data_IF_039584090131
#
_entry.id   IF_039584090131
#
_cell.length_a   1.000
_cell.length_b   1.000
_cell.length_c   1.000
_cell.angle_alpha   90.00
_cell.angle_beta   90.00
_cell.angle_gamma   90.00
#
_symmetry.space_group_name_H-M   'P 1'
#
loop_
_entity.id
_entity.type
_entity.pdbx_description
1 polymer ?
#
# COMPACT_ATOMS: atom_id res chain seq x y z
N UNK A 1 12.04 -23.74 -22.48
CA UNK A 1 11.11 -22.32 -22.13
C UNK A 1 10.05 -22.10 -22.30
N UNK A 2 9.34 -22.03 -21.25
CA UNK A 2 7.80 -21.57 -21.37
C UNK A 2 7.90 -20.08 -20.83
N UNK A 3 7.39 -19.50 -22.29
CA UNK A 3 7.02 -18.20 -22.19
C UNK A 3 5.75 -17.90 -20.94
N UNK A 4 6.01 -16.77 -19.91
CA UNK A 4 4.87 -16.81 -19.10
C UNK A 4 3.72 -16.39 -19.72
N UNK A 5 2.42 -16.67 -19.62
CA UNK A 5 1.49 -16.35 -20.43
C UNK A 5 1.23 -15.00 -20.48
N UNK A 6 0.66 -14.07 -21.09
CA UNK A 6 0.60 -12.55 -21.08
C UNK A 6 -0.48 -12.86 -20.31
N UNK A 7 -0.73 -12.71 -18.59
CA UNK A 7 -2.20 -11.52 -18.32
C UNK A 7 -3.08 -10.45 -18.60
N UNK A 8 -4.09 -10.85 -18.70
CA UNK A 8 -4.84 -8.95 -18.99
C UNK A 8 -4.69 -8.58 -17.69
N UNK A 9 -4.48 -7.44 -17.34
CA UNK A 9 -4.37 -6.49 -16.65
C UNK A 9 -6.16 -6.69 -15.78
N UNK A 10 -5.81 -7.43 -14.55
CA UNK A 10 -6.92 -7.07 -13.57
C UNK A 10 -7.49 -5.64 -13.25
N UNK A 11 -8.49 -5.20 -14.29
CA UNK A 11 -9.01 -4.14 -14.13
C UNK A 11 -9.82 -4.11 -13.52
N UNK A 12 -10.59 -3.32 -12.69
CA UNK A 12 -12.00 -2.69 -12.04
C UNK A 12 -12.58 -1.65 -12.56
N UNK A 13 -13.38 -2.16 -12.51
CA UNK A 13 -14.46 -1.15 -13.39
C UNK A 13 -15.60 -0.40 -12.71
N UNK A 14 -15.90 0.64 -12.18
CA UNK A 14 -16.51 1.22 -11.43
C UNK A 14 -17.10 2.34 -11.77
N UNK A 15 -18.49 2.88 -11.52
CA UNK A 15 -19.31 4.49 -11.68
C UNK A 15 -18.78 4.91 -10.42
N UNK A 16 -18.72 6.41 -10.92
CA UNK A 16 -18.60 7.04 -9.51
C UNK A 16 -19.94 7.57 -9.10
N UNK A 17 -19.88 8.38 -8.23
CA UNK A 17 -21.73 8.95 -7.65
C UNK A 17 -22.22 10.19 -8.51
N UNK A 18 -21.45 10.60 -9.30
CA UNK A 18 -21.68 11.57 -10.35
C UNK A 18 -21.83 10.96 -11.62
N UNK A 19 -21.71 9.84 -12.27
CA UNK A 19 -21.13 8.79 -13.32
C UNK A 19 -20.68 8.36 -13.86
N UNK A 20 -19.49 9.64 -13.45
CA UNK A 20 -17.89 9.11 -14.39
C UNK A 20 -17.42 7.66 -13.99
N UNK A 21 -16.54 7.34 -14.97
CA UNK A 21 -15.81 5.79 -15.42
C UNK A 21 -14.89 5.61 -14.50
N UNK A 22 -14.48 5.28 -13.32
CA UNK A 22 -13.45 4.76 -12.91
C UNK A 22 -12.98 3.38 -12.92
N UNK A 23 -11.78 3.28 -13.79
CA UNK A 23 -10.72 2.84 -14.07
C UNK A 23 -9.45 2.30 -13.25
N UNK A 24 -9.41 0.75 -12.74
CA UNK A 24 -8.52 0.67 -12.04
C UNK A 24 -7.83 -0.29 -12.45
N UNK A 25 -6.29 -0.42 -12.82
CA UNK A 25 -5.55 -0.92 -13.84
C UNK A 25 -3.98 -1.85 -12.64
N UNK A 26 -3.79 -3.06 -12.47
CA UNK A 26 -2.89 -3.78 -11.64
C UNK A 26 -2.07 -3.84 -12.95
N UNK A 27 -0.69 -2.94 -13.01
CA UNK A 27 0.38 -2.91 -13.97
C UNK A 27 1.35 -4.24 -13.91
N UNK A 28 1.30 -4.43 -12.24
CA UNK A 28 2.61 -5.86 -11.93
C UNK A 28 2.62 -7.40 -12.62
N UNK A 29 3.29 -7.66 -13.40
CA UNK A 29 3.53 -9.06 -14.04
C UNK A 29 2.87 -8.50 -15.59
N UNK A 30 2.09 -7.75 -15.90
CA UNK A 30 1.57 -7.89 -17.36
C UNK A 30 2.55 -6.89 -17.96
N UNK A 31 2.05 -6.96 -19.90
CA UNK A 31 2.84 -6.26 -20.70
C UNK A 31 2.04 -4.70 -20.78
N UNK A 32 2.31 -3.71 -20.20
CA UNK A 32 1.65 -2.27 -19.43
C UNK A 32 2.65 -1.07 -19.58
N UNK A 33 4.02 -0.83 -20.80
CA UNK A 33 4.58 -0.32 -20.59
C UNK A 33 4.05 1.04 -20.10
N UNK A 34 3.16 1.41 -21.04
CA UNK A 34 2.60 2.63 -21.34
C UNK A 34 1.91 2.97 -19.33
N UNK A 35 1.17 2.82 -18.99
CA UNK A 35 0.31 2.69 -18.11
C UNK A 35 1.72 2.69 -16.71
N UNK A 36 2.59 1.51 -16.51
CA UNK A 36 3.51 1.56 -15.73
C UNK A 36 4.53 3.00 -15.51
N UNK A 37 5.04 3.63 -17.27
CA UNK A 37 5.51 4.54 -17.58
C UNK A 37 4.29 6.21 -16.51
N UNK A 38 3.55 6.07 -16.74
CA UNK A 38 1.90 6.78 -16.14
C UNK A 38 2.45 7.09 -14.65
N UNK A 39 2.43 5.95 -14.15
CA UNK A 39 2.51 5.65 -13.04
C UNK A 39 3.89 5.98 -12.05
N UNK A 40 5.04 6.17 -13.03
CA UNK A 40 6.50 6.54 -13.09
C UNK A 40 6.55 7.94 -12.79
N UNK A 41 6.01 8.53 -14.08
CA UNK A 41 5.96 9.99 -14.37
C UNK A 41 5.03 10.78 -12.90
N UNK A 42 3.80 10.10 -12.68
CA UNK A 42 3.33 10.37 -11.64
C UNK A 42 3.94 10.85 -10.09
N UNK A 43 4.63 9.58 -9.91
CA UNK A 43 4.99 9.09 -8.59
C UNK A 43 6.02 10.41 -8.48
N UNK A 44 7.36 10.28 -9.64
CA UNK A 44 8.39 11.35 -9.60
C UNK A 44 8.26 13.13 -9.77
N UNK A 45 6.82 13.45 -10.11
CA UNK A 45 6.29 14.66 -9.69
C UNK A 45 5.18 14.90 -8.28
N UNK A 46 4.73 13.83 -7.54
CA UNK A 46 3.71 13.71 -6.56
C UNK A 46 5.15 14.17 -5.25
N UNK A 47 6.24 12.89 -5.26
CA UNK A 47 6.71 12.72 -4.57
C UNK A 47 8.20 12.61 -4.78
N UNK A 48 8.91 14.08 -5.02
CA UNK A 48 10.32 14.41 -6.14
C UNK A 48 11.36 14.12 -5.03
N UNK A 49 11.06 14.03 -3.64
CA UNK A 49 12.13 13.19 -2.75
C UNK A 49 12.36 12.17 -2.77
N UNK A 50 11.62 11.48 -3.36
CA UNK A 50 11.72 9.74 -3.60
C UNK A 50 11.88 9.24 -5.05
N UNK A 51 13.32 9.99 -5.70
CA UNK A 51 13.41 9.71 -6.52
C UNK A 51 13.79 7.89 -7.09
N UNK A 52 13.91 7.39 -6.18
CA UNK A 52 14.85 6.03 -6.50
C UNK A 52 13.27 5.05 -6.66
N UNK A 53 11.87 5.45 -6.51
CA UNK A 53 10.53 4.75 -6.76
C UNK A 53 10.35 4.68 -7.84
N UNK A 54 11.00 5.57 -8.83
CA UNK A 54 10.49 5.70 -10.08
C UNK A 54 11.03 4.33 -10.90
N UNK A 55 12.35 4.28 -10.99
CA UNK A 55 13.11 2.73 -11.20
C UNK A 55 12.25 1.55 -10.53
N UNK A 56 11.98 1.64 -9.66
CA UNK A 56 11.53 0.39 -8.65
C UNK A 56 10.68 0.15 -9.22
N UNK A 57 9.15 1.08 -9.40
CA UNK A 57 8.16 1.33 -10.44
C UNK A 57 8.52 0.40 -11.65
N UNK A 58 9.04 0.40 -12.21
CA UNK A 58 9.07 -0.45 -13.59
C UNK A 58 9.89 -2.05 -13.24
N UNK A 59 10.79 -2.44 -12.70
CA UNK A 59 11.74 -2.79 -12.32
C UNK A 59 10.90 -4.01 -11.83
N UNK A 60 9.42 -3.82 -10.71
CA UNK A 60 8.58 -4.54 -10.00
C UNK A 60 7.32 -4.74 -11.10
N UNK A 61 7.22 -4.10 -12.22
CA UNK A 61 6.21 -4.03 -12.77
C UNK A 61 7.07 -5.57 -13.84
N UNK A 62 8.19 -5.83 -14.17
CA UNK A 62 8.71 -6.23 -15.20
C UNK A 62 9.14 -7.76 -14.57
N UNK A 63 8.77 -7.66 -13.34
CA UNK A 63 9.14 -8.75 -12.29
C UNK A 63 7.90 -9.88 -12.26
N UNK A 64 7.98 -11.22 -12.56
CA UNK A 64 7.49 -12.27 -12.26
C UNK A 64 6.97 -11.77 -10.42
N UNK A 65 5.37 -11.84 -10.24
CA UNK A 65 4.99 -11.94 -8.40
C UNK A 65 6.06 -13.32 -7.85
N UNK A 66 7.13 -12.73 -7.47
CA UNK A 66 8.36 -13.60 -6.47
C UNK A 66 7.34 -14.07 -5.25
N UNK A 67 6.56 -14.88 -5.44
CA UNK A 67 5.22 -15.80 -4.23
C UNK A 67 6.43 -16.29 -3.64
N UNK A 68 7.85 -16.26 -3.64
CA UNK A 68 8.37 -17.28 -2.70
C UNK A 68 8.46 -16.27 -1.17
N UNK A 69 8.15 -14.93 -0.84
CA UNK A 69 8.47 -14.50 0.03
C UNK A 69 7.17 -14.26 1.01
N UNK A 70 5.72 -14.69 0.38
CA UNK A 70 4.77 -14.69 0.80
C UNK A 70 4.31 -13.14 0.62
N UNK A 71 4.98 -12.05 0.12
CA UNK A 71 4.01 -10.57 -0.14
C UNK A 71 4.71 -10.72 -1.69
N UNK A 72 3.38 -10.35 -2.29
CA UNK A 72 2.94 -9.82 -3.45
C UNK A 72 2.51 -8.43 -3.60
N UNK A 73 3.72 -7.86 -4.76
CA UNK A 73 3.51 -6.07 -4.87
C UNK A 73 2.35 -6.11 -6.04
N UNK A 74 2.02 -5.11 -6.07
CA UNK A 74 0.41 -4.54 -6.74
C UNK A 74 0.73 -2.74 -6.97
N UNK A 75 0.59 -2.50 -7.86
CA UNK A 75 0.92 -1.18 -8.66
C UNK A 75 -0.29 -0.67 -9.59
N UNK A 76 -1.40 -0.12 -8.84
CA UNK A 76 -2.58 0.63 -9.49
C UNK A 76 -2.27 1.39 -10.18
N UNK A 77 -2.77 1.86 -11.35
CA UNK A 77 -3.16 2.75 -12.05
C UNK A 77 -4.87 3.17 -11.87
N UNK A 78 -5.24 5.09 -11.57
CA UNK A 78 -6.20 4.97 -11.74
C UNK A 78 -6.60 5.99 -12.55
N UNK A 79 -8.12 5.77 -13.62
CA UNK A 79 -8.23 6.44 -14.55
C UNK A 79 -9.44 6.71 -14.57
N UNK A 80 -10.23 8.31 -14.74
CA UNK A 80 -11.35 8.53 -14.42
C UNK A 80 -11.77 9.09 -16.11
N UNK A 81 -12.57 8.66 -16.48
CA UNK A 81 -13.00 8.49 -18.17
C UNK A 81 -12.01 8.87 -18.81
N UNK A 82 -11.26 7.70 -19.00
CA UNK A 82 -10.09 7.49 -19.53
C UNK A 82 -8.91 8.61 -19.10
N UNK A 83 -8.94 9.31 -18.63
CA UNK A 83 -7.73 10.32 -18.26
C UNK A 83 -7.19 9.76 -17.40
N UNK A 84 -5.54 9.75 -16.77
CA UNK A 84 -5.46 9.20 -15.68
C UNK A 84 -4.97 10.45 -14.21
N UNK A 85 -5.87 9.63 -13.62
CA UNK A 85 -6.45 10.83 -11.81
C UNK A 85 -5.20 9.94 -10.99
N UNK A 86 -4.46 9.09 -10.62
CA UNK A 86 -3.88 8.60 -9.39
C UNK A 86 -2.95 7.08 -9.82
N UNK A 87 -2.62 6.99 -8.82
CA UNK A 87 -1.83 5.30 -8.50
C UNK A 87 -2.06 5.12 -6.82
N UNK A 88 -1.56 3.90 -7.33
CA UNK A 88 -1.49 2.92 -5.87
C UNK A 88 -0.52 2.19 -5.53
N UNK A 89 0.53 2.30 -4.95
CA UNK A 89 1.49 1.33 -4.80
C UNK A 89 0.98 0.43 -3.10
N UNK A 90 0.99 -0.63 -3.60
CA UNK A 90 0.90 -1.65 -2.05
C UNK A 90 1.20 -3.02 -2.42
N UNK A 91 1.65 -3.51 -1.10
CA UNK A 91 1.64 -5.32 -1.01
C UNK A 91 1.00 -5.73 -0.76
N UNK A 92 0.38 -6.69 -0.77
CA UNK A 92 -0.27 -7.73 -0.10
C UNK A 92 0.76 -8.60 0.36
N UNK A 93 0.91 -8.83 1.80
CA UNK A 93 1.68 -9.71 2.70
C UNK A 93 0.77 -10.62 3.05
N UNK A 94 1.11 -11.82 2.49
CA UNK A 94 -0.26 -13.16 3.41
C UNK A 94 0.45 -13.90 4.15
N UNK A 95 1.40 -13.91 4.62
CA UNK A 95 1.90 -14.15 5.60
C UNK A 95 1.41 -14.00 7.21
N UNK A 96 1.36 -12.23 6.95
CA UNK A 96 0.88 -11.34 8.32
C UNK A 96 -0.71 -11.37 7.84
N UNK A 97 -1.29 -11.14 6.80
CA UNK A 97 -2.55 -11.08 6.20
C UNK A 97 -2.89 -9.69 6.12
N UNK A 98 -2.10 -8.89 6.29
CA UNK A 98 -1.96 -7.30 5.97
C UNK A 98 -2.17 -6.64 5.19
N UNK A 99 -2.47 -5.95 4.57
CA UNK A 99 -1.84 -5.31 2.88
C UNK A 99 -0.91 -3.59 3.15
N UNK A 100 -0.02 -3.54 3.05
CA UNK A 100 0.78 -1.97 3.00
C UNK A 100 0.73 -1.13 2.34
N UNK A 101 -0.02 -0.15 2.86
CA UNK A 101 0.17 1.12 1.46
C UNK A 101 1.59 1.92 1.35
N UNK A 102 2.05 1.51 0.29
CA UNK A 102 3.20 2.60 0.24
C UNK A 102 3.27 3.99 0.15
N UNK A 103 2.61 4.08 -1.40
CA UNK A 103 2.88 5.77 -2.33
C UNK A 103 0.97 5.73 -2.43
N UNK A 104 -0.02 6.92 -2.37
CA UNK A 104 -0.92 6.82 -3.26
C UNK A 104 -1.17 8.26 -3.16
N UNK A 105 -1.23 8.18 -5.00
CA UNK A 105 -1.72 9.86 -5.31
C UNK A 105 -3.16 9.87 -6.00
N UNK A 106 -3.79 10.46 -5.98
CA UNK A 106 -5.02 11.30 -6.62
C UNK A 106 -4.95 12.44 -7.28
N UNK A 107 -5.02 13.10 -8.37
CA UNK A 107 -4.98 13.99 -9.01
C UNK A 107 -6.38 14.88 -7.85
N UNK A 108 -6.07 16.30 -7.75
CA UNK A 108 -7.26 17.24 -6.92
C UNK A 108 -8.94 17.19 -7.02
N UNK A 109 -8.97 17.11 -8.32
CA UNK A 109 -10.33 16.60 -9.56
C UNK A 109 -11.12 15.57 -8.76
N UNK A 110 -9.83 14.60 -8.90
CA UNK A 110 -10.07 13.32 -8.52
C UNK A 110 -10.66 12.71 -7.61
N UNK A 111 -9.95 13.55 -6.68
CA UNK A 111 -9.92 13.37 -4.97
C UNK A 111 -11.17 13.81 -4.37
N UNK A 112 -11.94 14.12 -4.99
CA UNK A 112 -13.24 15.14 -4.14
C UNK A 112 -14.48 13.60 -5.20
N UNK A 113 -14.46 13.22 -5.85
CA UNK A 113 -15.17 11.97 -6.13
C UNK A 113 -15.59 10.99 -5.53
N UNK A 114 -16.91 10.24 -5.46
CA UNK A 114 -17.40 9.44 -4.56
C UNK A 114 -17.64 8.37 -5.36
N UNK A 115 -17.46 7.48 -4.58
CA UNK A 115 -18.45 5.68 -5.37
C UNK A 115 -18.90 4.82 -4.07
N UNK A 116 -20.15 4.45 -3.96
CA UNK A 116 -20.73 3.90 -2.75
C UNK A 116 -20.64 4.68 -1.43
N UNK A 117 -20.60 6.24 -2.14
CA UNK A 117 -20.91 7.59 -1.01
C UNK A 117 -19.55 7.58 -0.20
N UNK A 118 -18.68 7.16 -0.64
CA UNK A 118 -17.10 6.86 0.01
C UNK A 118 -16.37 7.27 -1.05
N UNK A 119 -15.23 8.79 -0.46
CA UNK A 119 -14.70 9.24 -1.00
C UNK A 119 -13.67 8.29 -1.73
N UNK A 120 -12.92 8.53 -3.39
CA UNK A 120 -12.08 7.74 -4.00
C UNK A 120 -10.98 7.07 -3.32
N UNK A 121 -10.55 7.78 -2.72
CA UNK A 121 -9.46 7.06 -1.95
C UNK A 121 -9.67 5.99 -0.84
N UNK A 122 -10.75 6.67 -0.14
CA UNK A 122 -11.20 5.59 0.93
C UNK A 122 -12.05 4.05 0.16
N UNK A 123 -12.65 3.71 -1.22
CA UNK A 123 -13.18 3.43 -1.98
C UNK A 123 -11.65 2.53 -2.10
N UNK A 124 -10.95 3.08 -2.62
CA UNK A 124 -9.65 2.10 -3.54
C UNK A 124 -9.17 1.40 -1.89
N UNK A 125 -9.03 1.92 -1.04
CA UNK A 125 -8.42 1.27 -0.15
C UNK A 125 -9.32 -0.19 0.49
N UNK A 126 -10.43 0.19 0.38
CA UNK A 126 -11.49 -0.88 0.60
C UNK A 126 -11.31 -2.46 -0.53
N UNK A 127 -11.05 -1.91 -1.93
CA UNK A 127 -10.59 -2.56 -2.79
C UNK A 127 -9.18 -3.27 -2.32
N UNK A 128 -8.34 -2.92 -2.17
CA UNK A 128 -7.02 -3.03 -1.68
C UNK A 128 -7.21 -4.26 -0.77
N UNK A 129 -8.31 -4.14 0.83
CA UNK A 129 -8.41 -5.38 1.23
C UNK A 129 -9.24 -6.40 0.81
N UNK A 130 -10.05 -6.09 -0.34
CA UNK A 130 -10.46 -6.73 -1.20
C UNK A 130 -9.46 -8.17 -2.13
N UNK A 131 -8.89 -7.43 -2.72
CA UNK A 131 -7.46 -7.89 -2.99
C UNK A 131 -6.94 -8.78 -2.26
N UNK A 132 -6.09 -8.27 -1.53
CA UNK A 132 -5.79 -9.12 -0.40
C UNK A 132 -5.93 -10.56 0.64
N UNK A 133 -7.45 -9.97 0.71
CA UNK A 133 -8.08 -11.34 0.68
C UNK A 133 -8.34 -12.18 -0.14
N UNK A 134 -8.21 -11.80 -1.60
CA UNK A 134 -8.23 -12.96 -2.73
C UNK A 134 -6.53 -13.07 -2.87
N UNK A 135 -5.96 -12.83 -2.40
CA UNK A 135 -4.54 -12.98 -2.39
C UNK A 135 -4.28 -14.29 -1.68
N UNK A 136 -5.10 -13.62 0.13
CA UNK A 136 -5.05 -14.87 0.83
C UNK A 136 -5.78 -15.89 0.34
N UNK A 137 -6.41 -16.40 -0.84
CA UNK A 137 -7.25 -17.72 -1.08
C UNK A 137 -8.41 -17.20 -0.17
N UNK A 138 -9.34 -16.22 0.07
CA UNK A 138 -10.06 -16.40 0.57
C UNK A 138 -10.17 -16.19 2.63
N UNK A 139 -9.23 -16.92 3.11
CA UNK A 139 -8.77 -16.47 4.37
C UNK A 139 -8.93 -15.02 5.06
N UNK A 140 -9.52 -15.43 6.26
CA UNK A 140 -9.56 -13.80 7.30
C UNK A 140 -8.40 -12.79 7.20
N UNK A 141 -8.83 -11.67 6.07
CA UNK A 141 -7.90 -10.88 6.66
C UNK A 141 -7.73 -9.65 7.78
N UNK A 142 -6.14 -8.80 8.08
CA UNK A 142 -6.54 -8.31 9.28
C UNK A 142 -6.53 -6.77 8.85
N UNK A 143 -6.87 -6.35 7.55
CA UNK A 143 -7.00 -5.55 6.94
C UNK A 143 -5.79 -4.06 6.42
N UNK A 144 -5.89 -3.54 5.61
CA UNK A 144 -4.92 -1.83 5.34
C UNK A 144 -3.84 -1.67 6.85
N UNK A 145 -2.62 -1.48 6.17
CA UNK A 145 -1.86 -0.70 7.16
C UNK A 145 -0.97 0.70 6.41
N UNK A 146 -1.08 1.45 6.79
CA UNK A 146 -0.30 2.61 5.85
C UNK A 146 0.88 3.45 6.57
N UNK A 147 1.47 4.35 6.25
CA UNK A 147 2.06 4.99 6.80
C UNK A 147 2.73 6.33 6.82
N UNK A 148 2.43 7.25 7.70
CA UNK A 148 2.51 8.54 7.42
C UNK A 148 2.93 9.42 8.51
N UNK A 149 3.86 10.70 8.31
CA UNK A 149 4.60 11.50 8.75
C UNK A 149 2.95 12.08 9.92
N UNK A 150 3.11 12.69 11.28
CA UNK A 150 2.13 13.32 11.58
C UNK A 150 1.21 13.72 11.01
N UNK A 151 1.77 14.84 10.37
CA UNK A 151 0.97 16.26 9.35
C UNK A 151 0.07 15.82 8.34
N UNK A 152 0.05 14.39 8.39
CA UNK A 152 -0.86 13.86 7.02
C UNK A 152 -2.03 12.89 8.00
N UNK A 153 -1.64 12.40 8.82
CA UNK A 153 -2.87 11.80 9.26
C UNK A 153 -3.96 12.46 9.88
N UNK A 154 -4.45 13.37 10.04
CA UNK A 154 -5.97 13.87 10.05
C UNK A 154 -6.14 13.85 8.63
N UNK A 155 -5.36 13.53 7.57
CA UNK A 155 -6.08 13.48 5.85
C UNK A 155 -6.66 11.61 6.20
N UNK A 156 -5.93 11.11 6.47
CA UNK A 156 -5.66 9.38 6.34
C UNK A 156 -6.93 9.36 7.74
N UNK A 157 -7.22 10.00 8.54
CA UNK A 157 -8.45 9.80 9.25
C UNK A 157 -9.64 10.38 8.76
N UNK A 158 -9.68 11.05 8.35
CA UNK A 158 -10.96 11.25 7.86
C UNK A 158 -11.50 10.42 6.24
N UNK A 159 -10.56 9.55 5.88
CA UNK A 159 -11.19 8.39 5.27
C UNK A 159 -11.12 7.06 5.67
N UNK A 160 -11.35 7.17 6.95
CA UNK A 160 -11.38 6.11 8.05
C UNK A 160 -10.69 5.20 8.64
N UNK A 161 -9.13 5.34 8.42
CA UNK A 161 -8.05 4.96 8.57
C UNK A 161 -7.68 5.67 10.15
N UNK A 162 -7.63 4.62 11.16
CA UNK A 162 -7.41 4.92 12.80
C UNK A 162 -5.82 4.80 12.77
N UNK A 163 -5.01 5.40 13.76
CA UNK A 163 -4.30 5.32 13.85
C UNK A 163 -3.76 4.82 15.54
N UNK A 164 -2.70 3.86 15.25
CA UNK A 164 -2.78 2.81 16.69
C UNK A 164 -1.67 3.79 17.48
N UNK A 165 -1.24 4.72 17.31
CA UNK A 165 -0.73 5.48 18.05
C UNK A 165 0.47 5.14 18.59
N UNK A 166 1.55 4.21 17.47
CA UNK A 166 2.51 3.85 17.38
C UNK A 166 3.42 5.00 16.14
N UNK A 167 4.59 5.42 17.12
CA UNK A 167 5.47 6.51 16.48
C UNK A 167 6.67 5.33 15.46
N UNK A 168 7.08 5.00 14.97
CA UNK A 168 8.11 4.13 14.10
C UNK A 168 8.96 5.03 13.57
N UNK A 169 10.14 4.58 12.92
CA UNK A 169 10.72 5.22 11.67
C UNK A 169 10.84 4.54 9.94
N UNK A 170 10.99 5.56 9.38
CA UNK A 170 11.43 4.83 8.25
C UNK A 170 12.65 5.61 7.93
N UNK A 171 13.83 4.90 7.37
CA UNK A 171 14.71 5.46 6.47
C UNK A 171 14.82 6.15 5.18
N UNK A 172 15.15 7.36 5.70
CA UNK A 172 15.21 8.61 4.41
C UNK A 172 15.35 8.16 2.74
N UNK A 173 16.62 7.12 3.36
CA UNK A 173 17.18 6.74 1.86
C UNK A 173 16.11 5.74 1.19
N UNK A 174 15.16 5.35 1.21
CA UNK A 174 14.11 4.25 1.54
C UNK A 174 15.01 3.02 1.52
N UNK A 175 14.18 1.78 0.74
CA UNK A 175 15.10 0.60 1.25
C UNK A 175 16.13 0.12 0.95
N UNK A 176 17.66 1.09 0.41
CA UNK A 176 18.68 1.16 0.80
C UNK A 176 19.49 1.01 1.82
N UNK A 177 18.62 1.10 3.00
CA UNK A 177 19.16 1.08 4.84
C UNK A 177 20.19 0.55 4.69
N UNK A 178 21.18 0.80 5.14
CA UNK A 178 22.88 0.22 5.12
C UNK A 178 23.13 -0.08 6.42
N UNK A 179 21.99 0.48 7.38
CA UNK A 179 23.00 0.50 8.99
C UNK A 179 23.08 1.39 9.24
N UNK A 180 23.63 1.11 10.92
CA UNK A 180 23.22 2.40 11.70
C UNK A 180 24.01 3.49 11.00
N UNK A 181 23.53 4.81 10.75
CA UNK A 181 24.25 6.63 10.65
C UNK A 181 23.33 7.14 9.54
N UNK A 182 21.88 6.07 9.01
CA UNK A 182 21.37 6.25 7.98
C UNK A 182 20.58 7.20 9.08
N UNK A 183 19.69 8.59 8.20
CA UNK A 183 18.46 9.38 8.90
C UNK A 183 17.15 9.05 8.88
N UNK A 184 16.67 8.74 9.75
CA UNK A 184 15.61 8.27 10.52
C UNK A 184 14.43 9.30 10.09
N UNK A 185 13.44 8.75 9.92
CA UNK A 185 11.90 10.22 10.32
C UNK A 185 10.85 9.35 10.88
N UNK A 186 10.16 10.27 11.60
CA UNK A 186 9.18 9.86 12.17
C UNK A 186 7.93 9.53 11.51
N UNK A 187 6.80 8.31 11.67
CA UNK A 187 5.87 7.89 10.92
C UNK A 187 5.01 7.52 12.20
N UNK A 188 3.53 8.01 11.82
CA UNK A 188 2.89 7.05 12.43
C UNK A 188 1.88 5.55 11.80
N UNK A 189 1.66 4.71 12.21
CA UNK A 189 0.83 3.51 11.68
C UNK A 189 -0.45 3.46 11.09
N UNK A 190 -0.89 3.88 10.30
CA UNK A 190 -2.34 3.63 10.54
C UNK A 190 -3.04 2.36 10.08
N UNK A 191 -4.17 2.49 10.33
CA UNK A 191 -5.11 0.97 9.80
C UNK A 191 -6.54 1.24 9.28
N UNK A 192 -6.78 0.41 8.20
CA UNK A 192 -8.06 0.59 8.15
C UNK A 192 -8.26 -0.98 8.22
N UNK A 193 -9.74 -1.44 8.93
CA UNK A 193 -10.07 -2.43 9.22
C UNK A 193 -10.82 -3.05 8.35
N UNK A 194 -11.10 -4.57 8.14
CA UNK A 194 -12.07 -5.17 7.14
C UNK A 194 -13.55 -4.51 7.06
N UNK A 195 -14.29 -4.42 6.19
CA UNK A 195 -15.84 -4.33 6.23
C UNK A 195 -16.43 -5.29 7.26
N UNK A 196 -17.69 -4.83 8.28
CA UNK A 196 -18.37 -6.34 8.52
C UNK A 196 -17.42 -6.42 9.91
N UNK A 197 -16.37 -6.62 10.39
CA UNK A 197 -15.39 -6.89 11.18
C UNK A 197 -15.78 -6.05 12.23
N UNK A 198 -16.15 -6.26 13.53
CA UNK A 198 -15.72 -5.56 14.72
C UNK A 198 -13.91 -5.10 15.03
N UNK A 199 -13.41 -3.98 14.63
CA UNK A 199 -11.85 -3.61 14.68
C UNK A 199 -11.65 -3.84 16.31
N UNK A 200 -12.47 -3.80 17.49
CA UNK A 200 -11.92 -4.38 18.54
C UNK A 200 -11.59 -5.68 18.86
N UNK A 201 -11.74 -6.31 18.40
CA UNK A 201 -11.34 -8.20 18.19
C UNK A 201 -10.18 -8.09 17.19
N UNK A 202 -9.74 -7.17 16.40
CA UNK A 202 -8.66 -7.62 15.52
C UNK A 202 -7.74 -6.40 15.42
N UNK A 203 -8.00 -5.25 16.74
CA UNK A 203 -6.80 -4.46 16.46
C UNK A 203 -5.74 -4.88 17.38
N UNK A 204 -5.40 -5.30 17.76
CA UNK A 204 -4.33 -5.89 18.45
C UNK A 204 -3.10 -6.50 17.78
N UNK A 205 -3.79 -7.53 16.58
CA UNK A 205 -3.53 -8.42 16.05
C UNK A 205 -2.92 -7.48 14.84
N UNK A 206 -3.83 -7.00 14.13
CA UNK A 206 -3.57 -5.87 13.45
C UNK A 206 -2.43 -5.03 13.40
N UNK A 207 -2.42 -4.46 14.54
CA UNK A 207 -0.92 -4.09 15.03
C UNK A 207 0.44 -4.41 14.62
N UNK A 208 0.35 -5.64 15.65
CA UNK A 208 1.66 -6.62 15.64
C UNK A 208 1.87 -6.83 14.05
N UNK A 209 1.18 -7.62 13.58
CA UNK A 209 1.12 -7.87 11.74
C UNK A 209 1.60 -6.78 11.20
N UNK A 210 0.85 -5.42 11.37
CA UNK A 210 1.24 -4.11 10.69
C UNK A 210 2.93 -3.65 11.24
N UNK A 211 3.23 -3.31 12.02
CA UNK A 211 4.45 -2.98 12.16
C UNK A 211 5.36 -4.03 11.74
N UNK A 212 5.01 -5.21 12.33
CA UNK A 212 6.11 -6.44 11.73
C UNK A 212 6.41 -5.99 10.28
N UNK A 213 5.25 -6.09 9.68
CA UNK A 213 4.96 -5.51 7.88
C UNK A 213 5.69 -5.43 7.56
N UNK A 214 5.85 -3.71 7.58
CA UNK A 214 6.92 -2.27 7.58
C UNK A 214 8.41 -2.66 8.09
N UNK A 215 8.91 -3.32 9.73
CA UNK A 215 10.05 -2.94 10.18
C UNK A 215 10.42 -4.38 9.44
N UNK A 216 10.04 -5.32 9.80
CA UNK A 216 11.16 -6.73 9.93
C UNK A 216 11.05 -7.25 8.21
N UNK A 217 10.05 -7.10 7.84
CA UNK A 217 9.55 -7.74 6.31
C UNK A 217 10.03 -6.59 5.01
N UNK A 218 9.55 -5.39 5.51
CA UNK A 218 9.51 -4.51 4.18
C UNK A 218 11.42 -3.83 4.15
N UNK A 219 11.08 -3.33 5.89
CA UNK A 219 12.79 -2.12 5.94
C UNK A 219 13.87 -2.87 6.53
N UNK A 220 13.30 -4.69 6.62
CA UNK A 220 14.36 -5.48 7.16
C UNK A 220 15.56 -4.70 8.27
N UNK A 221 14.76 -4.34 9.66
CA UNK A 221 15.10 -3.92 10.59
C UNK A 221 15.31 -5.09 11.13
N UNK A 222 16.42 -5.23 11.88
CA UNK A 222 16.66 -5.76 13.19
C UNK A 222 15.23 -5.80 14.55
N UNK A 223 15.22 -7.13 15.05
CA UNK A 223 14.20 -7.10 16.34
C UNK A 223 14.48 -6.92 17.37
N UNK A 224 16.35 -7.23 17.39
CA UNK A 224 17.16 -6.43 18.60
C UNK A 224 17.10 -4.88 19.00
N UNK A 225 17.16 -4.46 17.95
CA UNK A 225 16.94 -3.13 18.37
C UNK A 225 15.47 -2.76 19.55
N UNK A 226 15.51 -2.06 20.07
CA UNK A 226 14.46 -1.83 21.57
C UNK A 226 13.56 -1.01 20.86
N UNK A 227 13.30 -0.08 20.14
CA UNK A 227 12.34 0.83 19.09
C UNK A 227 11.79 -0.40 18.31
N UNK A 228 12.02 -1.50 17.50
CA UNK A 228 11.57 -2.20 16.80
C UNK A 228 10.88 -3.54 17.53
N UNK A 229 11.24 -3.78 18.43
CA UNK A 229 10.81 -4.63 19.93
C UNK A 229 9.70 -4.22 20.24
N UNK A 230 9.62 -3.08 20.54
CA UNK A 230 8.40 -2.02 21.35
C UNK A 230 7.40 -1.64 20.02
N UNK A 231 7.63 -1.56 18.84
CA UNK A 231 6.53 -1.39 17.73
C UNK A 231 5.55 -2.82 17.29
N UNK A 232 6.75 -3.62 17.22
CA UNK A 232 6.12 -4.99 16.82
C UNK A 232 5.36 -5.73 17.99
N UNK A 233 5.34 -4.93 19.30
CA UNK A 233 4.77 -5.73 20.32
C UNK A 233 5.65 -7.56 21.09
N UNK A 234 7.04 -7.28 20.40
CA UNK A 234 7.63 -8.32 21.45
C UNK A 234 8.53 -7.61 22.23
N UNK A 235 7.54 -7.57 24.01
CA UNK A 235 8.26 -7.53 24.82
C UNK A 235 9.43 -8.56 25.10
N UNK A 236 10.58 -8.19 25.10
CA UNK A 236 11.65 -9.39 25.89
C UNK A 236 10.88 -9.57 27.19
N UNK A 237 10.70 -11.27 27.91
CA UNK A 237 10.84 -11.55 28.80
C UNK A 237 12.19 -11.56 29.43
#
# INVERSE_FOLDING_TARGET
MILPEKREPVAVYQRADDGSLIEVFDVVGGDHSDLVGAIAEMHSAAFPEHPFVGPMIRERAASAIDAAAGVRPHQWLVQVDGATAGFVLFDSNVARKVALSHYVYLRVESGVLTVDRRRLLGWLYRRIIEQLSRDCGGLPVLGLVGEAPGYRVPIFRWIGLKDFGIEFYEPVVGPQWQGPGSELRPLHLLWLPPDGIDPTLIEERARQAGSAAFLLDHYRFDLSEPWVARAVGSTSE
#
